data_IF_954961512652
#
_entry.id   IF_954961512652
#
_cell.length_a   1.000
_cell.length_b   1.000
_cell.length_c   1.000
_cell.angle_alpha   90.00
_cell.angle_beta   90.00
_cell.angle_gamma   90.00
#
_symmetry.space_group_name_H-M   'P 1'
#
loop_
_entity.id
_entity.type
_entity.pdbx_description
1 polymer ?
#
# COMPACT_ATOMS: atom_id res chain seq x y z
N UNK A 1 6.65 -33.05 28.83
CA UNK A 1 6.05 -31.56 28.54
C UNK A 1 7.11 -31.39 27.06
N UNK A 2 6.76 -31.80 25.77
CA UNK A 2 7.47 -31.30 24.63
C UNK A 2 7.02 -29.57 24.65
N UNK A 3 7.64 -28.60 24.54
CA UNK A 3 7.49 -27.26 24.20
C UNK A 3 6.95 -27.14 22.84
N UNK A 4 5.67 -27.35 22.30
CA UNK A 4 4.98 -26.73 20.72
C UNK A 4 6.14 -25.46 20.74
N UNK A 5 7.36 -25.91 19.21
CA UNK A 5 7.74 -24.31 18.96
C UNK A 5 6.76 -23.59 18.68
N UNK A 6 7.49 -22.43 18.77
CA UNK A 6 5.87 -20.97 18.34
C UNK A 6 5.77 -20.72 17.64
N UNK A 7 5.03 -21.26 16.29
CA UNK A 7 4.58 -21.39 15.19
C UNK A 7 4.32 -20.09 14.81
N UNK A 8 4.67 -19.47 13.40
CA UNK A 8 3.92 -18.67 12.61
C UNK A 8 2.74 -18.81 11.94
N UNK A 9 1.38 -18.46 12.26
CA UNK A 9 0.42 -18.17 11.20
C UNK A 9 0.16 -17.06 10.33
N UNK A 10 -0.22 -17.36 9.30
CA UNK A 10 -0.94 -16.45 8.54
C UNK A 10 -2.00 -16.62 8.26
N UNK A 11 -3.14 -15.90 8.82
CA UNK A 11 -4.42 -15.42 8.27
C UNK A 11 -4.71 -14.87 7.46
N UNK A 12 -5.70 -15.18 6.24
CA UNK A 12 -6.09 -13.96 5.19
C UNK A 12 -7.63 -13.38 5.47
N UNK A 13 -8.05 -12.15 5.52
CA UNK A 13 -8.76 -11.54 5.46
C UNK A 13 -9.24 -11.78 7.29
N UNK A 14 -9.69 -10.07 7.68
CA UNK A 14 -9.93 -9.93 9.35
C UNK A 14 -11.83 -9.89 9.29
N UNK A 15 -12.31 -10.62 8.48
CA UNK A 15 -13.64 -10.90 8.64
C UNK A 15 -13.83 -11.46 10.36
N UNK A 16 -15.30 -11.77 10.39
CA UNK A 16 -15.35 -12.47 11.78
C UNK A 16 -14.79 -13.58 11.94
N UNK A 17 -14.72 -14.62 11.06
CA UNK A 17 -14.09 -16.08 10.93
C UNK A 17 -12.48 -15.73 11.29
N UNK A 18 -11.99 -15.09 10.27
CA UNK A 18 -10.69 -14.08 10.45
C UNK A 18 -9.88 -13.89 11.58
N UNK A 19 -11.03 -13.36 11.68
CA UNK A 19 -10.44 -12.86 13.27
C UNK A 19 -10.65 -13.95 14.29
N UNK A 20 -11.49 -14.83 14.51
CA UNK A 20 -11.92 -15.78 15.68
C UNK A 20 -10.68 -16.60 15.48
N UNK A 21 -10.01 -16.93 13.80
CA UNK A 21 -9.45 -18.07 13.70
C UNK A 21 -7.85 -17.60 14.33
N UNK A 22 -7.30 -16.01 14.06
CA UNK A 22 -6.96 -15.16 14.41
C UNK A 22 -6.39 -15.69 16.12
N UNK A 23 -7.28 -15.06 16.53
CA UNK A 23 -7.95 -15.10 18.63
C UNK A 23 -7.50 -16.75 18.84
N UNK A 24 -7.84 -17.63 18.40
CA UNK A 24 -7.66 -19.56 18.54
C UNK A 24 -6.08 -19.53 18.67
N UNK A 25 -5.46 -19.05 17.29
CA UNK A 25 -4.15 -19.24 17.24
C UNK A 25 -3.28 -18.89 17.94
N UNK A 26 -3.80 -17.74 18.49
CA UNK A 26 -3.10 -16.57 19.29
C UNK A 26 -3.28 -17.17 21.15
N UNK A 27 -4.51 -17.46 21.39
CA UNK A 27 -4.94 -18.55 22.79
C UNK A 27 -3.58 -19.71 22.42
N UNK A 28 -3.68 -20.36 21.65
CA UNK A 28 -2.86 -21.43 21.26
C UNK A 28 -1.49 -21.17 21.71
N UNK A 29 -0.49 -20.40 21.49
CA UNK A 29 0.39 -19.48 21.48
C UNK A 29 1.03 -19.17 20.69
N UNK A 30 0.47 -19.12 19.15
CA UNK A 30 1.39 -18.80 18.10
C UNK A 30 1.81 -17.41 18.11
N UNK A 31 2.38 -17.21 17.13
CA UNK A 31 2.87 -15.64 16.84
C UNK A 31 1.40 -15.85 15.09
N UNK A 32 0.82 -14.93 14.81
CA UNK A 32 -0.78 -14.36 14.19
C UNK A 32 -0.28 -13.54 13.59
N UNK A 33 -0.31 -13.43 11.84
CA UNK A 33 -0.12 -12.34 11.20
C UNK A 33 -1.45 -12.06 10.57
N UNK A 34 -2.28 -11.41 10.65
CA UNK A 34 -3.28 -11.46 9.53
C UNK A 34 -3.12 -10.19 8.14
N UNK A 35 -3.30 -10.53 7.13
CA UNK A 35 -3.47 -10.15 6.29
C UNK A 35 -4.88 -9.61 5.53
N UNK A 36 -5.25 -8.53 5.69
CA UNK A 36 -5.98 -7.50 5.35
C UNK A 36 -6.43 -6.68 4.38
N UNK A 37 -7.16 -7.02 3.46
CA UNK A 37 -6.95 -5.82 2.11
C UNK A 37 -7.38 -4.41 2.15
N UNK A 38 -8.23 -4.13 2.83
CA UNK A 38 -9.39 -2.93 3.60
C UNK A 38 -7.98 -2.36 4.68
N UNK A 39 -8.68 -1.10 4.91
CA UNK A 39 -7.55 -0.62 6.06
C UNK A 39 -7.96 -0.87 7.50
N UNK A 40 -9.53 -1.56 7.85
CA UNK A 40 -10.04 -1.61 8.60
C UNK A 40 -10.66 -3.82 8.84
N UNK A 41 -10.61 -3.71 10.51
CA UNK A 41 -10.71 -5.38 10.46
C UNK A 41 -12.39 -5.44 11.23
N UNK A 42 -12.48 -6.58 11.19
CA UNK A 42 -14.40 -6.73 11.45
C UNK A 42 -15.67 -6.19 10.21
N UNK A 43 -15.24 -6.51 8.97
CA UNK A 43 -16.07 -5.66 8.27
C UNK A 43 -15.96 -7.10 7.46
N UNK A 44 -17.56 -7.85 7.80
CA UNK A 44 -18.18 -8.26 7.14
C UNK A 44 -19.44 -7.29 5.98
N UNK A 45 -18.74 -7.03 4.49
CA UNK A 45 -19.84 -6.87 3.72
C UNK A 45 -21.21 -7.64 3.72
N UNK A 46 -22.38 -7.23 4.54
CA UNK A 46 -23.40 -8.10 4.20
C UNK A 46 -24.63 -7.59 3.34
N UNK A 47 -24.37 -7.20 2.16
CA UNK A 47 -25.50 -6.97 1.36
C UNK A 47 -26.64 -7.87 2.29
N UNK A 48 -27.08 -7.36 2.49
CA UNK A 48 -29.08 -7.80 3.27
C UNK A 48 -29.80 -8.29 2.37
N UNK A 49 -30.03 -9.52 1.73
CA UNK A 49 -30.91 -10.11 0.77
C UNK A 49 -31.85 -11.11 2.00
N UNK A 50 -31.65 -11.19 3.37
CA UNK A 50 -32.74 -12.04 4.49
C UNK A 50 -32.68 -11.63 5.80
N UNK A 51 -33.77 -11.25 5.60
CA UNK A 51 -34.65 -10.96 7.09
C UNK A 51 -34.20 -11.40 8.44
N UNK A 52 -33.04 -11.28 9.31
CA UNK A 52 -32.62 -12.09 10.68
C UNK A 52 -33.69 -12.32 11.75
N UNK A 53 -33.95 -13.75 12.20
CA UNK A 53 -34.56 -13.86 13.41
C UNK A 53 -33.59 -13.99 14.96
N UNK A 54 -34.26 -14.17 15.85
CA UNK A 54 -33.54 -13.78 16.93
C UNK A 54 -32.48 -14.67 17.66
N UNK A 55 -32.53 -16.27 16.68
CA UNK A 55 -31.80 -16.74 16.56
C UNK A 55 -30.32 -16.86 15.85
N UNK A 56 -30.23 -16.19 14.73
CA UNK A 56 -29.12 -16.04 13.97
C UNK A 56 -28.38 -15.14 14.64
N UNK A 57 -28.64 -13.97 15.54
CA UNK A 57 -28.54 -12.41 15.93
C UNK A 57 -26.88 -12.98 15.46
N UNK A 58 -26.41 -12.15 14.95
CA UNK A 58 -24.65 -11.68 14.37
C UNK A 58 -23.22 -12.32 15.57
N UNK A 59 -22.90 -13.10 15.39
CA UNK A 59 -21.85 -13.27 16.17
C UNK A 59 -21.04 -12.50 16.18
N UNK A 60 -20.91 -11.22 16.25
CA UNK A 60 -19.94 -9.60 16.32
C UNK A 60 -18.45 -10.45 17.01
N UNK A 61 -17.68 -10.62 16.49
CA UNK A 61 -15.90 -10.86 16.37
C UNK A 61 -15.53 -10.20 17.74
N UNK A 62 -14.78 -11.10 18.71
CA UNK A 62 -14.34 -9.65 19.61
C UNK A 62 -13.57 -8.96 19.53
N UNK A 63 -13.14 -7.56 18.34
CA UNK A 63 -12.24 -6.96 18.01
C UNK A 63 -11.77 -6.29 19.43
N UNK A 64 -12.05 -6.09 20.57
CA UNK A 64 -11.24 -5.79 21.85
C UNK A 64 -10.23 -6.58 21.96
N UNK A 65 -10.57 -8.01 22.06
CA UNK A 65 -9.57 -8.74 22.37
C UNK A 65 -8.31 -9.09 21.17
N UNK A 66 -8.66 -8.56 20.12
CA UNK A 66 -8.29 -8.88 18.65
C UNK A 66 -7.30 -7.63 18.67
N UNK A 67 -7.42 -6.32 18.86
CA UNK A 67 -7.16 -5.29 18.71
C UNK A 67 -5.88 -5.18 20.21
N UNK A 68 -5.88 -5.46 21.26
CA UNK A 68 -5.17 -5.92 22.62
C UNK A 68 -3.95 -6.74 22.49
N UNK A 69 -4.32 -7.97 21.61
CA UNK A 69 -3.39 -8.92 21.77
C UNK A 69 -2.18 -8.78 20.81
N UNK A 70 -0.70 -8.70 22.02
CA UNK A 70 0.08 -8.75 21.53
C UNK A 70 1.00 -9.79 20.65
N UNK A 71 0.31 -11.24 20.37
CA UNK A 71 0.84 -11.68 19.42
C UNK A 71 0.15 -12.16 18.22
N UNK A 72 -0.97 -11.47 18.44
CA UNK A 72 -1.37 -10.76 16.74
C UNK A 72 -0.34 -9.72 15.98
N UNK A 73 -0.68 -9.80 14.95
CA UNK A 73 0.12 -8.58 14.09
C UNK A 73 -0.80 -8.12 12.66
N UNK A 74 -1.34 -7.13 12.89
CA UNK A 74 -2.56 -6.73 11.95
C UNK A 74 -2.08 -5.97 10.37
N UNK A 75 -2.00 -6.83 9.69
CA UNK A 75 -1.19 -6.28 8.20
C UNK A 75 -2.18 -5.84 7.57
N UNK A 76 -2.45 -4.44 7.70
CA UNK A 76 -3.65 -3.87 7.04
C UNK A 76 -3.32 -2.95 5.58
N UNK A 77 -4.21 -3.49 4.93
CA UNK A 77 -4.16 -2.33 2.95
C UNK A 77 -3.02 -3.75 2.85
N UNK A 78 -3.17 -4.91 3.00
CA UNK A 78 -2.27 -5.79 2.70
C UNK A 78 -2.66 -6.57 1.93
N UNK A 79 -2.06 -6.76 0.67
CA UNK A 79 -2.68 -8.00 -0.56
C UNK A 79 -1.27 -9.03 -0.48
N UNK A 80 -1.71 -10.04 -0.66
CA UNK A 80 -1.03 -11.43 -0.62
C UNK A 80 -0.41 -11.22 -2.29
N UNK A 81 1.14 -10.92 -2.28
CA UNK A 81 1.32 -11.14 -4.36
C UNK A 81 2.45 -12.98 -4.07
N UNK A 82 2.63 -13.24 -3.75
CA UNK A 82 2.91 -14.83 -3.63
C UNK A 82 2.93 -15.66 -2.24
N UNK A 83 2.39 -16.58 -2.08
CA UNK A 83 2.36 -17.66 -1.39
C UNK A 83 3.05 -19.48 -2.00
N UNK A 84 4.46 -19.53 -1.80
CA UNK A 84 4.87 -20.68 -2.17
C UNK A 84 5.10 -21.32 -0.85
N UNK A 85 4.69 -23.13 -1.11
CA UNK A 85 4.47 -23.70 0.10
C UNK A 85 5.62 -24.81 -0.38
N UNK A 86 6.10 -25.67 0.61
CA UNK A 86 6.70 -26.56 0.33
C UNK A 86 7.13 -27.53 2.07
N UNK A 87 6.54 -28.57 2.18
CA UNK A 87 6.42 -29.57 3.02
C UNK A 87 5.75 -28.91 4.58
N UNK A 88 4.68 -28.46 4.11
CA UNK A 88 4.26 -27.34 5.80
C UNK A 88 4.59 -26.39 5.92
N UNK A 89 6.00 -26.07 5.27
CA UNK A 89 6.69 -24.38 5.26
C UNK A 89 6.11 -23.50 4.02
N UNK A 90 5.30 -22.10 4.34
CA UNK A 90 4.99 -21.34 3.45
C UNK A 90 6.19 -19.69 3.67
N UNK A 91 6.30 -19.69 2.13
CA UNK A 91 7.00 -18.48 2.34
C UNK A 91 5.81 -17.54 1.59
N UNK A 92 5.50 -16.39 2.14
CA UNK A 92 4.47 -15.27 1.51
C UNK A 92 5.12 -14.29 1.15
N UNK A 93 4.76 -13.71 0.47
CA UNK A 93 5.19 -12.18 -0.21
C UNK A 93 3.80 -11.46 0.19
N UNK A 94 4.19 -10.39 1.06
CA UNK A 94 2.88 -9.58 1.06
C UNK A 94 3.30 -7.99 0.74
N UNK A 95 2.42 -7.51 0.26
CA UNK A 95 2.16 -5.95 -0.27
C UNK A 95 1.17 -5.14 0.61
N UNK A 96 2.21 -4.56 1.88
CA UNK A 96 0.93 -3.56 2.58
C UNK A 96 1.08 -2.33 2.02
N UNK A 97 0.07 -2.18 0.98
CA UNK A 97 -0.21 -0.20 0.38
C UNK A 97 0.23 0.60 1.77
N UNK A 98 0.56 1.68 1.47
CA UNK A 98 0.52 3.05 2.19
C UNK A 98 -0.80 3.46 2.58
N UNK A 99 -0.85 3.70 3.81
CA UNK A 99 -2.55 4.61 4.44
C UNK A 99 -2.38 5.76 3.94
N UNK A 100 -0.99 6.36 3.86
CA UNK A 100 -1.23 7.56 3.47
C UNK A 100 -1.50 8.88 4.47
N UNK A 101 -1.76 7.82 5.38
CA UNK A 101 -1.68 9.06 6.87
C UNK A 101 -0.78 8.17 8.24
N UNK A 102 -0.23 8.72 9.03
CA UNK A 102 0.54 8.28 9.62
C UNK A 102 -0.31 8.11 10.74
N UNK A 103 -0.46 6.73 11.29
CA UNK A 103 -1.18 6.78 12.59
C UNK A 103 -0.89 6.95 14.03
N UNK A 104 0.95 7.31 14.35
CA UNK A 104 1.55 7.73 14.87
C UNK A 104 1.19 9.08 15.35
N UNK A 105 0.46 9.70 14.12
CA UNK A 105 0.68 11.51 14.39
C UNK A 105 -0.73 11.64 14.31
N UNK A 106 -2.20 11.05 14.02
CA UNK A 106 -3.43 11.07 13.75
C UNK A 106 -3.82 11.17 15.30
N UNK A 107 -5.09 12.82 15.14
CA UNK A 107 -5.52 12.61 16.72
C UNK A 107 -6.69 12.23 16.15
N UNK A 108 -7.24 11.61 15.02
CA UNK A 108 -8.69 11.06 14.99
C UNK A 108 -9.69 12.17 14.94
N UNK A 109 -9.34 13.71 14.24
CA UNK A 109 -10.02 14.62 14.76
C UNK A 109 -11.33 15.02 13.72
N UNK A 110 -11.58 14.64 12.40
CA UNK A 110 -11.77 14.15 11.28
C UNK A 110 -11.95 15.16 10.23
N UNK A 111 -11.29 16.63 10.54
CA UNK A 111 -10.83 17.38 9.51
C UNK A 111 -10.80 16.92 8.40
N UNK A 112 -9.85 16.32 8.08
CA UNK A 112 -9.63 16.15 6.87
C UNK A 112 -10.01 15.47 6.20
N UNK A 113 -11.62 14.85 6.27
CA UNK A 113 -13.02 14.13 6.03
C UNK A 113 -14.02 15.95 5.16
N UNK A 114 -13.71 16.26 6.57
CA UNK A 114 -14.73 17.81 5.99
C UNK A 114 -14.31 18.93 5.40
N UNK A 115 -13.13 18.90 5.02
CA UNK A 115 -12.60 19.40 4.17
C UNK A 115 -11.98 19.08 2.81
N UNK A 116 -11.87 17.56 2.43
CA UNK A 116 -11.73 16.99 1.25
C UNK A 116 -12.61 17.23 -0.02
N UNK A 117 -12.38 17.83 -0.95
CA UNK A 117 -12.59 18.01 -2.01
C UNK A 117 -13.18 17.10 -3.09
N UNK A 118 -12.55 15.74 -2.87
CA UNK A 118 -13.04 14.55 -3.29
C UNK A 118 -13.97 13.92 -2.85
N UNK A 119 -14.69 13.95 -3.47
CA UNK A 119 -16.04 12.49 -3.15
C UNK A 119 -16.29 11.47 -4.14
N UNK A 120 -16.32 10.12 -3.88
CA UNK A 120 -16.21 9.15 -4.46
C UNK A 120 -17.63 8.06 -3.98
N UNK A 121 -17.67 7.05 -4.79
CA UNK A 121 -19.01 6.11 -4.68
C UNK A 121 -18.04 4.82 -2.95
N UNK A 122 -18.49 5.29 -2.30
CA UNK A 122 -18.66 4.10 -1.05
C UNK A 122 -18.52 3.17 -1.24
N UNK A 123 -17.10 2.23 -1.70
CA UNK A 123 -17.01 1.03 -1.85
C UNK A 123 -16.95 0.09 -0.69
N UNK A 124 -17.84 0.63 0.53
CA UNK A 124 -17.82 0.01 1.91
C UNK A 124 -19.40 -0.29 1.74
N UNK A 125 -20.01 0.50 1.15
CA UNK A 125 -21.70 0.77 1.28
C UNK A 125 -22.20 0.17 0.30
N UNK A 126 -21.22 0.05 -0.86
CA UNK A 126 -21.79 -0.90 -2.14
C UNK A 126 -22.57 0.67 -3.33
N UNK A 127 -21.61 1.39 -2.68
CA UNK A 127 -21.66 2.51 -3.76
C UNK A 127 -23.09 3.05 -3.08
N UNK A 128 -23.79 2.76 -2.79
CA UNK A 128 -24.99 3.58 -1.61
C UNK A 128 -24.63 5.29 -1.02
N UNK A 129 -23.46 5.20 -0.67
CA UNK A 129 -23.51 6.39 -0.65
C UNK A 129 -21.70 7.10 -1.30
N UNK A 130 -21.69 8.68 -0.34
CA UNK A 130 -20.70 8.88 -0.86
C UNK A 130 -19.36 9.31 0.23
N UNK A 131 -18.17 9.15 0.34
CA UNK A 131 -17.50 8.93 1.14
C UNK A 131 -16.32 9.73 0.73
N UNK A 132 -15.20 10.67 1.18
CA UNK A 132 -14.06 11.10 1.01
C UNK A 132 -12.77 10.40 0.45
N UNK A 133 -12.12 11.01 -0.51
CA UNK A 133 -10.68 10.30 -0.67
C UNK A 133 -10.11 9.74 0.98
N UNK A 134 -10.07 10.73 2.22
CA UNK A 134 -9.94 10.43 2.92
C UNK A 134 -10.88 10.14 3.87
N UNK A 135 -10.54 8.80 4.50
CA UNK A 135 -12.02 8.27 5.17
C UNK A 135 -11.31 7.44 6.45
N UNK A 136 -12.46 6.79 7.04
CA UNK A 136 -11.86 5.55 8.28
C UNK A 136 -12.81 4.85 7.87
N UNK A 137 -12.56 3.45 7.22
CA UNK A 137 -13.80 2.42 7.06
C UNK A 137 -15.03 1.89 8.09
N UNK A 138 -14.20 2.13 9.30
CA UNK A 138 -14.87 1.62 10.56
C UNK A 138 -14.34 2.39 11.68
N UNK A 139 -15.41 3.10 11.58
CA UNK A 139 -15.08 3.75 13.46
C UNK A 139 -14.38 3.24 14.58
N UNK A 140 -14.90 1.48 14.75
CA UNK A 140 -14.02 0.58 15.53
C UNK A 140 -12.81 0.49 15.40
N UNK A 141 -12.07 0.64 14.18
CA UNK A 141 -10.31 0.38 13.47
C UNK A 141 -10.20 1.99 14.35
N UNK A 142 -10.74 3.19 13.98
CA UNK A 142 -10.15 4.56 14.63
C UNK A 142 -8.86 4.52 12.92
N UNK A 143 -8.70 3.87 12.18
CA UNK A 143 -7.18 4.19 11.47
C UNK A 143 -7.53 4.78 10.15
N UNK A 144 -7.54 6.45 9.92
CA UNK A 144 -7.44 6.88 8.63
C UNK A 144 -6.77 6.96 7.82
N UNK A 145 -6.96 6.41 6.70
CA UNK A 145 -6.48 6.31 5.00
C UNK A 145 -6.92 7.20 4.00
N UNK A 146 -6.07 7.79 3.25
CA UNK A 146 -6.09 8.09 2.25
C UNK A 146 -6.26 7.21 0.89
N UNK A 147 -7.38 6.64 0.48
CA UNK A 147 -7.26 6.02 -1.00
C UNK A 147 -8.01 6.77 -1.96
N UNK A 148 -7.58 6.84 -3.22
CA UNK A 148 -7.86 7.61 -4.46
C UNK A 148 -7.28 6.39 -5.63
N UNK A 149 -8.58 5.94 -6.16
CA UNK A 149 -8.55 5.32 -7.35
C UNK A 149 -7.71 5.84 -8.13
N UNK A 150 -7.37 7.20 -9.15
CA UNK A 150 -7.52 7.46 -10.06
C UNK A 150 -5.86 7.58 -9.86
N UNK A 151 -5.28 7.05 -11.19
CA UNK A 151 -3.97 7.77 -11.53
C UNK A 151 -3.81 9.13 -11.22
N UNK A 152 -2.68 9.79 -11.02
CA UNK A 152 -2.79 11.23 -10.64
C UNK A 152 -2.62 11.64 -12.07
N UNK A 153 -2.78 13.07 -11.77
CA UNK A 153 -2.48 13.69 -13.44
C UNK A 153 -1.19 13.94 -13.70
N UNK A 154 -0.22 14.00 -12.82
CA UNK A 154 1.29 14.14 -13.32
C UNK A 154 1.84 12.51 -13.95
N UNK A 155 1.44 11.26 -13.67
CA UNK A 155 1.83 10.07 -13.84
C UNK A 155 0.90 9.99 -14.88
N UNK A 156 0.02 9.88 -15.36
CA UNK A 156 -1.58 9.98 -16.47
C UNK A 156 -0.46 11.02 -17.69
N UNK A 157 0.14 12.07 -17.67
CA UNK A 157 0.23 13.16 -18.42
C UNK A 157 1.66 12.61 -19.06
N UNK A 158 2.38 12.03 -18.17
CA UNK A 158 4.09 11.05 -18.13
C UNK A 158 3.81 10.30 -19.38
N UNK A 159 4.68 10.39 -20.45
CA UNK A 159 4.32 9.28 -21.95
C UNK A 159 5.01 7.61 -21.02
N UNK A 160 5.63 7.49 -20.05
CA UNK A 160 6.32 6.24 -19.67
C UNK A 160 5.37 6.21 -18.59
N UNK A 161 4.23 6.65 -17.84
CA UNK A 161 3.75 6.69 -17.18
C UNK A 161 4.81 6.45 -15.64
N UNK A 162 5.56 7.38 -15.49
CA UNK A 162 6.42 7.25 -14.22
C UNK A 162 5.35 7.30 -12.86
N UNK A 163 5.93 6.47 -11.82
CA UNK A 163 5.29 6.56 -10.37
C UNK A 163 5.14 8.18 -9.60
N UNK A 164 5.27 8.74 -10.51
CA UNK A 164 5.57 10.55 -9.63
C UNK A 164 5.45 10.32 -8.59
N UNK A 165 4.24 10.55 -7.92
CA UNK A 165 3.60 10.68 -6.85
C UNK A 165 4.50 9.90 -5.24
N UNK A 166 4.76 8.91 -5.92
CA UNK A 166 5.99 7.31 -5.21
C UNK A 166 7.18 8.17 -4.95
N UNK A 167 8.35 8.56 -6.62
CA UNK A 167 9.25 8.71 -6.10
C UNK A 167 9.54 10.17 -5.33
N UNK A 168 8.39 11.16 -5.48
CA UNK A 168 8.53 12.46 -5.28
C UNK A 168 8.06 12.24 -3.39
N UNK A 169 7.70 11.40 -2.88
CA UNK A 169 7.06 11.03 -1.77
C UNK A 169 8.40 10.38 -1.46
N UNK A 170 9.12 9.89 -1.89
CA UNK A 170 10.53 8.88 -0.97
C UNK A 170 11.68 10.40 -0.73
N UNK A 171 11.47 11.05 -2.34
CA UNK A 171 12.47 12.25 -1.95
C UNK A 171 12.53 13.28 -0.74
N UNK A 172 10.78 13.26 -0.73
CA UNK A 172 10.16 14.16 0.51
C UNK A 172 10.71 13.42 1.92
N UNK A 173 10.84 12.05 2.07
CA UNK A 173 11.51 10.98 3.35
C UNK A 173 12.97 11.19 3.21
N UNK A 174 13.60 11.87 2.61
CA UNK A 174 15.24 11.93 2.41
C UNK A 174 15.27 10.18 2.02
N UNK A 175 14.68 9.57 1.15
CA UNK A 175 14.99 8.10 0.28
C UNK A 175 15.12 8.27 -0.91
N UNK A 176 16.40 8.19 -0.81
CA UNK A 176 17.01 9.07 -2.24
C UNK A 176 17.47 7.60 -3.20
N UNK A 177 17.83 6.47 -2.43
CA UNK A 177 18.39 5.52 -3.63
C UNK A 177 16.52 4.55 -3.90
N UNK A 178 15.98 4.70 -2.69
CA UNK A 178 14.62 3.95 -2.73
C UNK A 178 13.70 4.88 -4.05
N UNK A 179 14.02 5.98 -4.21
CA UNK A 179 13.23 6.75 -5.22
C UNK A 179 13.80 6.95 -6.59
N UNK A 180 15.09 6.31 -6.47
CA UNK A 180 15.73 6.23 -7.68
C UNK A 180 15.40 4.52 -8.49
N UNK A 181 14.69 3.42 -7.18
CA UNK A 181 14.82 2.16 -7.75
C UNK A 181 13.41 2.55 -8.43
N UNK A 182 12.49 3.23 -7.49
CA UNK A 182 11.23 3.25 -8.29
C UNK A 182 11.35 4.09 -9.54
N UNK A 183 12.08 4.93 -10.15
CA UNK A 183 12.03 5.91 -11.32
C UNK A 183 12.30 4.92 -12.25
N UNK A 184 13.32 3.61 -11.69
CA UNK A 184 14.33 2.52 -12.67
C UNK A 184 13.23 1.23 -12.59
N UNK A 185 12.36 1.36 -12.64
CA UNK A 185 11.11 0.29 -12.84
C UNK A 185 10.71 0.55 -14.27
N UNK A 186 10.99 1.88 -15.07
CA UNK A 186 10.04 2.01 -16.31
C UNK A 186 11.09 3.09 -16.82
N UNK A 187 12.19 3.52 -16.19
CA UNK A 187 13.21 4.34 -16.99
C UNK A 187 14.66 3.86 -16.54
N UNK A 188 15.04 3.44 -17.27
CA UNK A 188 16.48 2.78 -17.18
C UNK A 188 17.57 3.97 -17.53
N UNK A 189 17.42 5.07 -17.68
CA UNK A 189 18.13 5.88 -18.00
C UNK A 189 17.89 6.89 -17.10
N UNK A 190 17.28 7.10 -15.87
CA UNK A 190 17.07 8.31 -15.45
C UNK A 190 17.92 10.05 -15.20
N UNK A 191 19.30 9.64 -15.19
CA UNK A 191 20.47 10.64 -15.28
C UNK A 191 19.73 11.30 -16.80
N UNK A 192 19.89 10.55 -18.00
CA UNK A 192 19.87 11.23 -19.01
C UNK A 192 18.61 11.96 -19.31
N UNK A 193 17.40 11.52 -18.74
CA UNK A 193 16.13 11.95 -18.99
C UNK A 193 16.21 12.43 -18.45
N UNK A 194 16.40 13.20 -17.14
CA UNK A 194 16.64 13.98 -15.74
C UNK A 194 16.88 15.22 -16.81
N UNK A 195 17.40 15.70 -17.68
CA UNK A 195 18.04 16.26 -18.50
C UNK A 195 17.50 16.40 -19.58
N UNK A 196 16.95 16.00 -20.36
CA UNK A 196 16.28 15.92 -21.68
C UNK A 196 14.67 15.85 -21.61
N UNK A 197 13.95 15.96 -20.73
CA UNK A 197 12.72 15.63 -19.96
C UNK A 197 11.97 17.00 -20.76
N UNK A 198 11.22 17.15 -21.39
CA UNK A 198 9.87 18.00 -22.00
C UNK A 198 9.10 18.34 -20.74
N UNK A 199 9.10 17.45 -19.63
CA UNK A 199 8.15 17.50 -18.64
C UNK A 199 6.15 18.37 -18.49
N UNK A 200 5.99 17.62 -19.33
CA UNK A 200 4.32 17.99 -19.94
C UNK A 200 3.65 17.81 -18.29
N UNK A 201 3.76 16.76 -17.49
CA UNK A 201 3.59 16.66 -16.25
C UNK A 201 3.37 17.74 -15.11
N UNK A 202 4.20 18.87 -15.06
CA UNK A 202 4.16 20.06 -14.77
C UNK A 202 3.48 21.20 -14.94
N UNK A 203 3.26 20.85 -16.51
CA UNK A 203 1.95 22.05 -16.95
C UNK A 203 0.65 21.31 -16.76
N UNK A 204 0.32 19.97 -16.83
CA UNK A 204 -0.88 19.46 -15.14
C UNK A 204 -1.20 19.54 -14.25
N UNK A 205 0.00 19.99 -13.53
CA UNK A 205 -0.08 20.37 -12.02
C UNK A 205 -1.19 20.60 -11.11
N UNK A 206 -2.26 19.59 -10.75
CA UNK A 206 -2.82 20.09 -9.74
C UNK A 206 -2.55 21.18 -8.49
N UNK A 207 -1.68 20.97 -8.58
CA UNK A 207 -0.99 22.24 -7.71
C UNK A 207 -0.91 23.47 -8.03
N UNK A 208 -0.32 23.81 -8.74
CA UNK A 208 -0.59 25.07 -9.88
C UNK A 208 -2.28 25.36 -9.75
N UNK A 209 -3.27 25.14 -9.50
CA UNK A 209 -4.07 25.71 -8.61
C UNK A 209 -4.43 26.33 -7.84
N UNK A 210 -2.98 26.32 -6.89
CA UNK A 210 -3.00 26.51 -5.56
C UNK A 210 -1.73 27.77 -5.60
N UNK A 211 -0.87 27.29 -5.92
CA UNK A 211 0.35 28.00 -6.01
C UNK A 211 0.89 27.72 -7.11
N UNK A 212 2.59 26.83 -7.25
CA UNK A 212 2.76 26.77 -8.63
C UNK A 212 3.17 25.23 -8.44
N UNK A 213 3.45 24.66 -10.09
CA UNK A 213 3.88 23.23 -9.50
C UNK A 213 5.01 22.46 -9.42
N UNK A 214 4.81 21.49 -9.15
CA UNK A 214 5.98 20.76 -8.60
C UNK A 214 7.09 20.65 -9.16
N UNK A 215 8.08 20.77 -9.12
CA UNK A 215 9.03 20.64 -10.15
C UNK A 215 9.91 19.40 -10.58
N UNK A 216 8.95 18.49 -10.77
CA UNK A 216 9.48 17.08 -10.93
C UNK A 216 10.51 16.57 -11.52
N UNK A 217 10.71 17.16 -13.10
CA UNK A 217 11.91 17.00 -13.79
C UNK A 217 13.50 17.68 -12.92
N UNK A 218 13.12 18.57 -12.17
CA UNK A 218 14.44 19.11 -11.26
C UNK A 218 13.98 17.81 -9.91
N UNK A 219 13.80 17.49 -9.20
CA UNK A 219 13.70 16.45 -8.48
C UNK A 219 14.16 14.96 -8.78
N UNK A 220 13.63 14.82 -9.97
CA UNK A 220 14.22 13.56 -10.82
C UNK A 220 15.44 14.00 -11.12
N UNK A 221 15.93 14.92 -11.76
CA UNK A 221 17.29 15.35 -12.12
C UNK A 221 18.52 15.08 -10.85
N UNK A 222 17.71 15.39 -9.32
CA UNK A 222 18.42 15.84 -8.34
C UNK A 222 18.40 14.41 -7.60
N UNK A 223 18.21 13.42 -7.99
CA UNK A 223 17.94 12.14 -7.17
C UNK A 223 19.24 11.39 -8.54
N UNK A 224 19.06 12.02 -9.84
CA UNK A 224 19.86 11.07 -10.14
C UNK A 224 21.24 11.86 -10.60
N UNK A 225 21.55 12.51 -9.74
CA UNK A 225 23.00 13.43 -9.66
C UNK A 225 23.05 12.73 -8.43
N UNK A 226 22.53 12.11 -7.50
CA UNK A 226 22.52 12.05 -6.13
C UNK A 226 23.24 10.70 -6.01
N UNK A 227 22.84 9.41 -6.78
CA UNK A 227 23.28 8.45 -7.55
C UNK A 227 25.23 8.80 -7.96
N UNK A 228 25.45 9.53 -8.80
CA UNK A 228 26.93 9.62 -9.33
C UNK A 228 27.68 10.28 -7.89
N UNK A 229 27.14 11.00 -7.23
CA UNK A 229 27.61 12.01 -6.42
C UNK A 229 27.96 10.82 -5.22
N UNK A 230 26.99 9.76 -4.89
CA UNK A 230 27.92 9.19 -4.08
C UNK A 230 28.01 7.56 -3.82
N UNK A 231 28.43 7.23 -5.22
CA UNK A 231 28.62 5.92 -5.88
C UNK A 231 27.32 4.88 -5.43
N UNK A 232 26.39 4.93 -5.27
CA UNK A 232 25.06 4.09 -5.20
C UNK A 232 25.12 3.29 -6.49
N UNK A 233 25.06 2.11 -5.92
CA UNK A 233 25.24 0.92 -6.77
C UNK A 233 23.99 1.05 -7.16
N UNK A 234 23.09 1.01 -8.81
CA UNK A 234 22.08 0.98 -9.38
C UNK A 234 21.56 -0.65 -8.70
N UNK A 235 20.01 -0.83 -8.30
CA UNK A 235 19.88 -1.77 -7.78
C UNK A 235 18.96 -2.21 -9.05
N UNK A 236 19.64 -2.88 -9.46
CA UNK A 236 19.08 -3.90 -11.48
C UNK A 236 19.13 -5.76 -11.06
N UNK A 237 17.99 -5.30 -11.37
CA UNK A 237 17.18 -6.69 -11.51
C UNK A 237 17.53 -7.63 -12.71
N UNK A 238 18.56 -8.72 -12.29
CA UNK A 238 19.33 -9.36 -13.82
C UNK A 238 18.50 -10.80 -13.84
N UNK A 239 18.47 -11.11 -14.45
CA UNK A 239 17.89 -12.19 -14.64
C UNK A 239 19.16 -13.30 -13.87
N UNK A 240 18.18 -14.54 -13.42
CA UNK A 240 18.89 -15.52 -12.49
C UNK A 240 19.41 -16.46 -13.69
N UNK A 241 18.83 -16.57 -15.07
CA UNK A 241 19.21 -17.64 -16.01
C UNK A 241 20.55 -16.44 -16.63
N UNK A 242 21.50 -16.90 -17.35
CA UNK A 242 22.54 -16.15 -18.56
C UNK A 242 22.36 -17.15 -19.55
N UNK A 243 22.54 -17.01 -20.87
CA UNK A 243 22.56 -18.02 -21.44
C UNK A 243 24.26 -17.36 -22.76
N UNK A 244 24.47 -18.48 -22.77
CA UNK A 244 25.64 -18.73 -23.32
C UNK A 244 26.07 -17.45 -25.12
N UNK A 245 24.97 -17.07 -25.46
CA UNK A 245 24.59 -16.50 -26.90
C UNK A 245 25.07 -15.13 -26.59
N UNK A 246 25.86 -14.62 -27.58
CA UNK A 246 26.22 -13.48 -27.45
C UNK A 246 24.67 -12.44 -27.95
N UNK A 247 24.30 -11.41 -27.48
CA UNK A 247 22.99 -10.69 -28.02
C UNK A 247 23.77 -9.18 -28.72
N UNK A 248 23.97 -8.79 -29.75
CA UNK A 248 24.13 -7.75 -30.00
C UNK A 248 22.44 -6.80 -30.24
N UNK A 249 22.67 -5.93 -29.30
CA UNK A 249 21.58 -4.41 -29.15
C UNK A 249 21.75 -3.49 -30.40
N UNK A 250 20.94 -3.80 -31.76
CA UNK A 250 21.53 -2.59 -32.80
C UNK A 250 19.94 -1.88 -32.66
N UNK A 251 20.03 -0.60 -32.39
CA UNK A 251 18.63 0.12 -31.78
C UNK A 251 19.79 1.39 -32.25
N UNK A 252 19.16 2.77 -32.85
CA UNK A 252 19.44 3.81 -33.21
C UNK A 252 19.13 5.17 -31.81
#
# INVERSE_FOLDING_TARGET
MLTVAEQKVLVLGAGAAGIQAALSEAAAGNKVYVAEHFPSFGGERIPQDKIITDGNAFTAPDLAAFKSNDKIEFLRNADIQSLVGDNGQYKAKVHCRTPRVDPEKCDECGKCITVCPIHMYDDYNEGLEWRTAVDFFDSGSGYYNIFKEDMPVCQRTCPINLPIRTYVGYIADGKYAESLAAIREKLPFPLSVGRVCPHPCEGECNRGYMDEPISICFLKRYVADYEVNNNVEPKLYLPEENYSEKIAIIGA
#
